data_IF_519240508386
#
_entry.id   IF_519240508386
#
_cell.length_a   1.000
_cell.length_b   1.000
_cell.length_c   1.000
_cell.angle_alpha   90.00
_cell.angle_beta   90.00
_cell.angle_gamma   90.00
#
_symmetry.space_group_name_H-M   'P 1'
#
loop_
_entity.id
_entity.type
_entity.pdbx_description
1 polymer ?
#
# COMPACT_ATOMS: atom_id res chain seq x y z
N UNK A 1 22.48 -20.73 -33.79
CA UNK A 1 23.04 -19.45 -32.47
C UNK A 1 21.63 -19.05 -32.00
N UNK A 2 20.54 -18.87 -32.44
CA UNK A 2 19.47 -18.55 -31.32
C UNK A 2 18.21 -19.35 -30.61
N UNK A 3 18.45 -20.55 -31.26
CA UNK A 3 17.63 -21.72 -30.35
C UNK A 3 17.99 -22.17 -28.74
N UNK A 4 19.22 -21.68 -28.90
CA UNK A 4 20.55 -22.18 -27.46
C UNK A 4 19.39 -21.34 -26.47
N UNK A 5 20.03 -19.93 -26.87
CA UNK A 5 19.78 -18.91 -25.42
C UNK A 5 17.73 -19.20 -25.23
N UNK A 6 16.99 -19.47 -26.28
CA UNK A 6 15.86 -19.46 -25.68
C UNK A 6 15.66 -20.99 -24.72
N UNK A 7 16.02 -22.33 -24.78
CA UNK A 7 16.30 -23.15 -23.79
C UNK A 7 17.00 -22.94 -22.84
N UNK A 8 18.25 -22.21 -22.57
CA UNK A 8 18.76 -21.60 -21.37
C UNK A 8 17.78 -20.62 -20.54
N UNK A 9 16.99 -19.92 -21.08
CA UNK A 9 16.23 -19.15 -20.39
C UNK A 9 14.76 -19.44 -19.99
N UNK A 10 14.06 -20.83 -20.33
CA UNK A 10 13.27 -21.45 -19.79
C UNK A 10 13.39 -22.41 -19.20
N UNK A 11 14.91 -22.79 -19.17
CA UNK A 11 15.49 -23.77 -18.10
C UNK A 11 15.20 -23.19 -16.59
N UNK A 12 16.44 -21.21 -16.56
CA UNK A 12 16.43 -21.18 -15.70
C UNK A 12 15.26 -20.52 -15.34
N UNK A 13 14.11 -20.11 -15.68
CA UNK A 13 12.65 -19.44 -15.22
C UNK A 13 12.22 -20.59 -14.55
N UNK A 14 11.91 -21.89 -15.56
CA UNK A 14 11.75 -23.37 -14.42
C UNK A 14 12.41 -23.46 -12.74
N UNK A 15 14.02 -23.43 -13.31
CA UNK A 15 14.45 -23.71 -12.08
C UNK A 15 14.40 -22.61 -10.57
N UNK A 16 13.68 -21.56 -11.07
CA UNK A 16 13.38 -20.06 -10.08
C UNK A 16 12.40 -20.50 -9.46
N UNK A 17 11.40 -21.19 -10.31
CA UNK A 17 9.97 -21.44 -10.49
C UNK A 17 10.44 -22.83 -9.30
N UNK A 18 10.54 -23.61 -9.66
CA UNK A 18 11.19 -24.84 -8.49
C UNK A 18 11.45 -24.54 -6.75
N UNK A 19 12.58 -23.15 -7.11
CA UNK A 19 12.98 -22.81 -5.82
C UNK A 19 12.18 -21.92 -5.30
N UNK A 20 10.98 -20.84 -5.71
CA UNK A 20 10.65 -20.69 -5.08
C UNK A 20 9.51 -21.14 -4.15
N UNK A 21 8.87 -22.28 -5.40
CA UNK A 21 8.00 -23.66 -4.55
C UNK A 21 8.50 -23.92 -3.43
N UNK A 22 10.03 -24.75 -3.34
CA UNK A 22 10.45 -25.15 -2.31
C UNK A 22 10.71 -24.15 -0.96
N UNK A 23 10.81 -22.91 -1.51
CA UNK A 23 10.76 -21.99 -0.66
C UNK A 23 10.00 -21.76 0.48
N UNK A 24 8.51 -21.49 -0.32
CA UNK A 24 7.15 -21.26 -0.48
C UNK A 24 6.74 -22.76 1.04
N UNK A 25 7.26 -24.10 0.65
CA UNK A 25 6.84 -25.00 1.19
C UNK A 25 7.55 -25.20 2.85
N UNK A 26 8.70 -24.83 2.95
CA UNK A 26 9.77 -24.37 4.08
C UNK A 26 9.33 -23.36 4.99
N UNK A 27 8.71 -22.38 4.72
CA UNK A 27 7.18 -21.27 5.13
C UNK A 27 6.76 -21.53 5.79
N UNK A 28 5.70 -22.33 4.79
CA UNK A 28 4.40 -22.90 4.92
C UNK A 28 4.72 -23.83 6.93
N UNK A 29 5.68 -24.80 5.94
CA UNK A 29 6.11 -25.95 7.19
C UNK A 29 6.79 -25.10 8.51
N UNK A 30 7.30 -24.10 8.53
CA UNK A 30 7.63 -23.60 9.63
C UNK A 30 6.48 -22.01 10.40
N UNK A 31 5.15 -21.91 9.63
CA UNK A 31 4.84 -21.13 9.96
C UNK A 31 3.62 -21.77 11.12
N UNK A 32 3.54 -20.42 12.33
CA UNK A 32 2.94 -21.29 13.41
C UNK A 32 1.22 -21.77 13.31
N UNK A 33 1.37 -22.50 14.26
CA UNK A 33 0.19 -22.73 14.34
C UNK A 33 -1.04 -21.82 15.14
N UNK A 34 -2.17 -21.38 13.96
CA UNK A 34 -2.75 -20.44 15.01
C UNK A 34 -4.30 -21.28 15.32
N UNK A 35 -4.86 -20.93 16.67
CA UNK A 35 -6.00 -21.93 17.24
C UNK A 35 -7.11 -21.01 16.89
N UNK A 36 -8.22 -21.39 16.93
CA UNK A 36 -9.43 -20.87 16.62
C UNK A 36 -9.47 -19.40 17.77
N UNK A 37 -9.09 -20.17 19.20
CA UNK A 37 -9.40 -18.97 19.86
C UNK A 37 -8.78 -18.23 20.52
N UNK A 38 -7.43 -18.28 19.64
CA UNK A 38 -6.74 -16.89 19.06
C UNK A 38 -7.09 -16.03 18.53
N UNK A 39 -7.37 -16.80 17.11
CA UNK A 39 -8.69 -16.04 16.18
C UNK A 39 -9.57 -15.37 16.46
N UNK A 40 -10.07 -15.74 17.39
CA UNK A 40 -11.37 -14.87 17.69
C UNK A 40 -11.28 -13.65 18.60
N UNK A 41 -9.85 -14.06 20.05
CA UNK A 41 -9.78 -13.47 20.46
C UNK A 41 -9.09 -11.82 19.48
N UNK A 42 -8.25 -11.94 18.77
CA UNK A 42 -7.38 -11.44 17.99
C UNK A 42 -8.44 -10.55 17.24
N UNK A 43 -9.42 -11.51 16.61
CA UNK A 43 -10.53 -10.05 15.27
C UNK A 43 -11.74 -9.32 16.39
N UNK A 44 -11.94 -10.02 17.84
CA UNK A 44 -12.12 -8.80 18.74
C UNK A 44 -11.84 -7.42 19.11
N UNK A 45 -10.52 -7.45 18.42
CA UNK A 45 -9.61 -6.51 18.96
C UNK A 45 -9.40 -5.63 17.86
N UNK A 46 -9.77 -5.46 16.71
CA UNK A 46 -10.17 -5.17 14.83
C UNK A 46 -10.77 -3.74 15.67
N UNK A 47 -9.99 -2.91 14.69
CA UNK A 47 -10.62 -1.20 14.87
C UNK A 47 -11.11 -0.81 13.46
N UNK A 48 -11.72 0.32 13.10
CA UNK A 48 -11.81 0.73 11.83
C UNK A 48 -11.07 1.56 11.66
N UNK A 49 -10.61 1.58 10.57
CA UNK A 49 -9.67 2.40 9.70
C UNK A 49 -9.95 2.99 8.24
N UNK A 50 -9.74 3.77 7.39
CA UNK A 50 -9.77 4.24 6.43
C UNK A 50 -8.57 4.06 5.00
N UNK A 51 -8.98 3.28 4.48
CA UNK A 51 -8.14 3.03 3.41
C UNK A 51 -8.09 4.42 1.90
N UNK A 52 -6.89 4.71 1.44
CA UNK A 52 -7.12 5.99 0.53
C UNK A 52 -6.18 5.16 -0.66
N UNK A 53 -6.80 5.66 -1.79
CA UNK A 53 -6.23 4.84 -2.92
C UNK A 53 -5.57 5.73 -3.60
N UNK A 54 -4.71 6.30 -3.62
CA UNK A 54 -4.41 7.86 -4.70
C UNK A 54 -4.36 7.06 -6.43
N UNK A 55 -4.82 7.82 -7.04
CA UNK A 55 -4.06 7.90 -8.97
C UNK A 55 -3.74 8.90 -9.22
N UNK A 56 -2.90 9.18 -10.07
CA UNK A 56 -2.58 10.19 -11.16
C UNK A 56 -3.81 11.19 -11.28
N UNK A 57 -3.99 12.18 -11.21
CA UNK A 57 -4.71 13.35 -11.82
C UNK A 57 -3.84 13.57 -12.98
N UNK A 58 -5.15 14.44 -13.77
CA UNK A 58 -5.15 15.39 -14.97
C UNK A 58 -3.63 15.74 -15.32
N UNK A 59 -3.21 16.57 -14.28
CA UNK A 59 -2.31 17.60 -13.70
C UNK A 59 -1.10 16.73 -13.64
N UNK A 60 -0.90 15.95 -13.11
CA UNK A 60 0.37 15.06 -12.70
C UNK A 60 1.60 15.12 -13.45
N UNK A 61 1.24 15.83 -14.82
CA UNK A 61 2.71 15.78 -15.91
C UNK A 61 2.42 17.17 -16.08
N UNK A 62 2.15 18.21 -15.12
CA UNK A 62 2.07 19.48 -15.55
C UNK A 62 3.18 20.00 -14.90
N UNK A 63 3.93 20.93 -15.60
CA UNK A 63 5.14 21.60 -14.74
C UNK A 63 4.72 22.29 -13.33
N UNK A 64 5.78 21.80 -12.54
CA UNK A 64 5.89 21.77 -10.99
C UNK A 64 4.73 21.27 -10.30
N UNK A 65 4.38 20.50 -11.50
CA UNK A 65 3.31 19.06 -10.36
C UNK A 65 4.43 18.05 -9.05
N UNK A 66 5.61 18.04 -9.68
CA UNK A 66 6.91 17.59 -8.53
C UNK A 66 6.78 18.37 -7.30
N UNK A 67 6.61 19.95 -7.29
CA UNK A 67 6.84 21.03 -5.96
C UNK A 67 5.51 20.60 -5.35
N UNK A 68 4.47 20.20 -5.96
CA UNK A 68 3.00 19.43 -5.50
C UNK A 68 3.13 18.85 -4.61
N UNK A 69 4.13 17.95 -5.46
CA UNK A 69 3.69 16.03 -4.69
C UNK A 69 4.78 16.53 -3.52
N UNK A 70 5.74 17.22 -3.22
CA UNK A 70 6.54 17.03 -2.32
C UNK A 70 6.37 17.91 -1.24
N UNK A 71 4.75 18.98 -1.39
CA UNK A 71 3.97 19.62 -0.18
C UNK A 71 3.00 18.21 0.33
N UNK A 72 2.31 17.72 -0.81
CA UNK A 72 1.96 16.46 -0.29
C UNK A 72 2.28 15.35 0.48
N UNK A 73 3.55 15.12 0.18
CA UNK A 73 4.56 14.11 1.15
C UNK A 73 4.59 15.05 2.48
N UNK A 74 5.15 16.23 2.58
CA UNK A 74 5.10 16.86 3.78
C UNK A 74 4.49 17.41 4.53
N UNK A 75 2.73 17.05 3.99
CA UNK A 75 1.43 17.06 4.71
C UNK A 75 1.11 15.70 5.62
N UNK A 76 1.66 14.87 4.26
CA UNK A 76 1.20 13.43 4.90
C UNK A 76 2.32 13.10 6.27
N UNK A 77 3.55 13.52 6.54
CA UNK A 77 4.38 13.19 7.47
C UNK A 77 4.02 13.87 8.69
N UNK A 78 3.19 15.45 8.67
CA UNK A 78 2.44 16.09 9.87
C UNK A 78 1.30 14.85 10.08
N UNK A 79 0.71 14.45 9.27
CA UNK A 79 -0.50 13.39 9.31
C UNK A 79 0.01 12.67 10.15
N UNK A 80 1.11 11.52 9.51
CA UNK A 80 1.88 10.68 10.60
C UNK A 80 2.26 10.96 11.72
N UNK A 81 2.83 12.04 12.08
CA UNK A 81 3.31 12.82 13.54
C UNK A 81 1.88 12.90 14.66
N UNK A 82 0.70 13.42 13.62
CA UNK A 82 -0.70 13.14 14.58
C UNK A 82 -1.31 12.23 15.48
N UNK A 83 -0.44 10.44 14.06
CA UNK A 83 -1.19 9.56 14.50
C UNK A 83 -2.55 9.17 13.54
N UNK A 84 -2.49 10.04 12.33
CA UNK A 84 -3.81 10.34 11.98
C UNK A 84 -3.59 8.83 10.35
N UNK A 85 -2.51 9.08 9.80
CA UNK A 85 -2.19 8.50 9.03
C UNK A 85 -1.35 7.27 9.02
N UNK A 86 -1.78 6.46 9.38
CA UNK A 86 -0.77 5.11 9.84
C UNK A 86 0.30 4.52 9.29
N UNK A 87 0.05 4.24 8.06
CA UNK A 87 0.91 3.54 6.83
C UNK A 87 0.25 4.44 5.65
N UNK A 88 1.79 5.00 5.02
CA UNK A 88 1.65 5.20 3.77
C UNK A 88 2.52 4.88 2.87
N UNK A 89 2.46 4.13 1.53
CA UNK A 89 3.14 3.89 0.39
C UNK A 89 2.83 4.04 -0.81
N UNK A 90 3.79 5.37 -0.98
CA UNK A 90 3.47 5.70 -2.38
C UNK A 90 4.26 4.74 -3.75
N UNK A 91 3.35 4.50 -4.58
CA UNK A 91 3.62 3.55 -5.83
C UNK A 91 3.86 4.25 -6.87
N UNK A 92 4.97 3.90 -7.53
CA UNK A 92 5.93 4.03 -8.61
C UNK A 92 5.64 3.57 -9.66
N UNK A 93 5.61 3.85 -11.22
CA UNK A 93 4.99 3.00 -12.59
C UNK A 93 3.78 2.60 -12.24
N UNK A 94 2.23 2.77 -11.84
CA UNK A 94 1.42 2.35 -12.06
C UNK A 94 0.19 3.47 -12.50
N UNK A 95 -0.69 2.76 -12.48
CA UNK A 95 -2.12 3.62 -12.70
C UNK A 95 -2.42 4.00 -11.01
N UNK A 96 -1.80 3.28 -10.17
CA UNK A 96 -1.99 3.99 -8.78
C UNK A 96 -1.12 4.86 -8.46
N UNK A 97 -1.24 5.92 -7.89
CA UNK A 97 -0.38 7.12 -7.30
C UNK A 97 0.22 6.60 -5.91
N UNK A 98 -0.66 5.99 -5.29
CA UNK A 98 -0.03 5.19 -3.69
C UNK A 98 -1.42 4.68 -2.67
N UNK A 99 -0.72 4.06 -1.61
CA UNK A 99 -1.89 3.43 -0.64
C UNK A 99 -1.74 4.50 0.38
N UNK A 100 -2.85 5.14 1.32
CA UNK A 100 -2.51 5.18 3.00
C UNK A 100 -3.46 4.44 3.82
N UNK A 101 -3.60 4.08 5.08
CA UNK A 101 -4.10 3.33 6.15
C UNK A 101 -4.23 4.76 7.03
N UNK A 102 -5.59 5.24 7.25
CA UNK A 102 -5.94 6.19 8.37
C UNK A 102 -6.84 6.18 9.22
N UNK A 103 -6.28 6.23 10.57
CA UNK A 103 -6.57 5.98 11.78
C UNK A 103 -7.86 6.98 12.02
N UNK A 104 -9.06 7.03 11.37
CA UNK A 104 -10.10 7.94 11.01
C UNK A 104 -10.99 7.25 10.66
N UNK A 105 -12.31 7.93 10.37
CA UNK A 105 -13.61 7.23 9.44
C UNK A 105 -13.15 8.48 8.03
N UNK A 106 -14.44 7.17 7.22
CA UNK A 106 -14.57 7.76 5.77
C UNK A 106 -14.92 9.46 5.65
N UNK A 107 -15.55 10.14 6.74
CA UNK A 107 -16.18 11.42 6.49
C UNK A 107 -14.84 12.09 7.05
N UNK A 108 -13.98 12.00 7.99
CA UNK A 108 -13.13 12.80 8.36
C UNK A 108 -12.03 12.47 7.62
N UNK A 109 -11.63 11.56 6.82
CA UNK A 109 -10.59 11.30 5.71
C UNK A 109 -10.92 11.89 4.40
N UNK A 110 -12.23 12.28 3.98
CA UNK A 110 -12.71 12.44 2.93
C UNK A 110 -12.24 14.18 3.27
N UNK A 111 -12.34 15.34 4.52
CA UNK A 111 -12.60 16.34 4.40
C UNK A 111 -10.54 16.50 4.70
N UNK A 112 -10.03 15.24 5.32
CA UNK A 112 -8.32 15.92 5.27
C UNK A 112 -8.09 15.98 3.87
N UNK A 113 -8.55 14.88 2.70
CA UNK A 113 -8.02 14.94 1.44
C UNK A 113 -8.47 15.37 0.30
N UNK A 114 -9.92 15.96 0.64
CA UNK A 114 -9.95 17.55 -0.08
C UNK A 114 -9.49 18.51 -0.08
N UNK A 115 -8.70 18.95 1.27
CA UNK A 115 -7.79 19.50 1.98
C UNK A 115 -6.07 19.61 1.17
N UNK A 116 -5.81 18.26 0.86
CA UNK A 116 -4.46 17.96 0.19
C UNK A 116 -4.12 19.19 -0.86
N UNK A 117 -3.23 19.13 -1.20
CA UNK A 117 -2.69 20.04 -1.96
C UNK A 117 -2.52 19.58 -3.36
N UNK A 118 -2.11 18.28 -3.51
CA UNK A 118 -1.85 17.41 -4.97
C UNK A 118 -3.12 16.97 -5.50
N UNK A 119 -3.91 17.05 -4.40
CA UNK A 119 -5.68 16.99 -4.59
C UNK A 119 -6.73 18.16 -5.39
N UNK A 120 -6.01 18.95 -4.54
CA UNK A 120 -6.64 20.72 -5.04
C UNK A 120 -5.98 20.83 -6.76
N UNK A 121 -5.14 20.43 -6.39
CA UNK A 121 -4.63 20.87 -7.81
C UNK A 121 -4.82 20.17 -9.51
N UNK A 122 -5.64 18.81 -8.72
CA UNK A 122 -5.55 17.84 -9.43
C UNK A 122 -4.36 16.97 -9.95
N UNK A 123 -3.61 17.20 -9.48
CA UNK A 123 -2.39 16.27 -9.43
C UNK A 123 -2.53 14.82 -8.67
N UNK A 124 -3.72 14.39 -7.99
CA UNK A 124 -3.87 13.24 -7.73
C UNK A 124 -5.21 13.60 -7.30
N UNK A 125 -5.48 12.41 -8.02
CA UNK A 125 -7.07 12.01 -7.53
C UNK A 125 -7.52 10.61 -6.19
N UNK A 126 -8.38 10.47 -5.50
CA UNK A 126 -8.33 9.90 -4.27
C UNK A 126 -9.66 8.97 -4.32
N UNK A 127 -9.60 7.29 -3.94
CA UNK A 127 -11.07 6.79 -3.49
C UNK A 127 -10.75 6.23 -1.93
N UNK A 128 -11.79 6.70 -1.63
CA UNK A 128 -11.64 6.19 0.06
C UNK A 128 -12.65 4.86 0.46
N UNK A 129 -12.01 4.12 1.43
CA UNK A 129 -13.00 2.68 1.88
C UNK A 129 -13.00 2.47 3.14
N UNK A 130 -14.13 2.53 3.90
CA UNK A 130 -14.09 1.60 5.18
C UNK A 130 -13.27 0.56 5.31
N UNK A 131 -12.51 0.37 6.44
CA UNK A 131 -11.67 -1.46 6.70
C UNK A 131 -11.81 -1.77 7.96
N UNK A 132 -11.19 -2.20 8.40
CA UNK A 132 -11.27 -3.06 9.87
C UNK A 132 -10.01 -3.70 9.97
N UNK A 133 -9.01 -3.37 10.55
CA UNK A 133 -7.33 -4.09 10.83
C UNK A 133 -7.35 -4.12 12.56
N UNK A 134 -6.20 -4.47 12.93
CA UNK A 134 -5.64 -4.53 14.41
C UNK A 134 -4.85 -3.66 14.50
N UNK A 135 -5.11 -2.57 15.76
CA UNK A 135 -3.77 -1.72 16.41
C UNK A 135 -2.68 -2.30 16.62
N UNK A 136 -1.77 -1.74 16.43
CA UNK A 136 -0.37 -2.57 16.77
C UNK A 136 0.32 -3.18 15.77
N UNK A 137 -0.53 -3.28 14.32
CA UNK A 137 0.31 -3.67 13.02
C UNK A 137 0.94 -2.43 12.70
N UNK A 138 2.20 -2.85 12.34
CA UNK A 138 3.23 -1.99 11.23
C UNK A 138 4.21 -2.37 10.61
N UNK A 139 4.39 -1.88 9.70
CA UNK A 139 5.84 -2.02 8.82
C UNK A 139 7.17 -2.51 9.63
N UNK A 140 7.57 -3.89 9.33
CA UNK A 140 8.87 -3.67 10.35
C UNK A 140 10.23 -3.22 9.96
#
# INVERSE_FOLDING_TARGET
MFISVIETRDKISKDRHSIVISIVREIEGSMPTISDDFMKRMMGKTKQYCIVILKPGPHRHDEGADKIIWEHGRRNFALREEGLLSIVCPISESTLAGVGIFNASVEEVQTIMDEDPAVKAGVLLYETYMTRSFPGDSLP
#
